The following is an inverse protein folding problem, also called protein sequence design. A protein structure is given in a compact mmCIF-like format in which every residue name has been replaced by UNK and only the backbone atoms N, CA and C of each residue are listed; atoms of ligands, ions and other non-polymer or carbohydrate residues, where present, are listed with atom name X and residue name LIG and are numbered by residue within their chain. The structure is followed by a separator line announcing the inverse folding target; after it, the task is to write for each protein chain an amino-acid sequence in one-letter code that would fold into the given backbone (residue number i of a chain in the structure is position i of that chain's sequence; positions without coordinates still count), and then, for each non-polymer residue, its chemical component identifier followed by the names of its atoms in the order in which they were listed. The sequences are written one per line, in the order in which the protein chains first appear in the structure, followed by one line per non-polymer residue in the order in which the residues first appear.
data_IF_331585988088
#
_entry.id   IF_331585988088
#
_cell.length_a   1.000
_cell.length_b   1.000
_cell.length_c   1.000
_cell.angle_alpha   90.00
_cell.angle_beta   90.00
_cell.angle_gamma   90.00
#
_symmetry.space_group_name_H-M   'P 1'
#
loop_
_entity.id
_entity.type
_entity.pdbx_description
1 polymer ?
#
# COMPACT_ATOMS: atom_id res chain seq x y z
N UNK A 1 8.14 3.99 0.33
CA UNK A 1 6.97 4.89 -0.35
C UNK A 1 7.64 5.84 0.05
N UNK A 2 6.66 7.37 -0.15
CA UNK A 2 7.00 8.49 0.42
C UNK A 2 6.67 8.27 2.07
N UNK A 3 7.76 9.07 2.67
CA UNK A 3 7.28 9.02 4.01
C UNK A 3 5.85 9.55 4.34
N UNK A 4 5.81 10.52 3.71
CA UNK A 4 4.14 11.63 3.95
C UNK A 4 2.91 10.35 3.45
N UNK A 5 3.48 9.21 2.36
CA UNK A 5 2.29 8.29 2.15
C UNK A 5 2.05 7.75 3.46
N UNK A 6 3.31 6.91 3.71
CA UNK A 6 3.62 5.93 4.98
C UNK A 6 2.52 6.12 6.29
N UNK A 7 3.16 7.56 6.27
CA UNK A 7 2.37 8.56 7.80
C UNK A 7 1.04 8.58 7.84
N UNK A 8 0.20 8.69 6.58
CA UNK A 8 -1.12 8.62 6.05
C UNK A 8 -1.88 6.90 6.66
N UNK A 9 -1.11 6.38 5.98
CA UNK A 9 -1.20 4.92 6.31
C UNK A 9 -1.48 4.14 7.63
N UNK A 10 0.06 4.66 8.11
CA UNK A 10 0.68 4.14 9.51
C UNK A 10 -1.10 4.63 10.25
N UNK A 11 -1.73 6.22 10.11
CA UNK A 11 -2.44 6.60 10.96
C UNK A 11 -3.75 6.12 10.65
N UNK A 12 -4.21 6.07 9.66
CA UNK A 12 -5.47 4.90 9.16
C UNK A 12 -5.66 3.31 9.78
N UNK A 13 -4.18 2.78 9.77
CA UNK A 13 -4.03 1.75 10.49
C UNK A 13 -4.20 1.62 11.72
N UNK A 14 -3.33 2.76 13.04
CA UNK A 14 -4.17 2.84 14.26
C UNK A 14 -5.96 3.23 14.67
N UNK A 15 -6.37 4.29 13.96
CA UNK A 15 -7.50 4.54 13.63
C UNK A 15 -7.93 3.16 13.74
N UNK A 16 -8.15 2.41 12.97
CA UNK A 16 -8.75 1.00 12.70
C UNK A 16 -8.67 0.00 13.69
N UNK A 17 -7.41 -0.07 14.24
CA UNK A 17 -7.27 -0.79 15.71
C UNK A 17 -7.87 -0.17 16.38
N UNK A 18 -8.00 1.34 16.93
CA UNK A 18 -8.68 1.93 18.10
C UNK A 18 -9.97 1.14 18.06
N UNK A 19 -10.80 2.05 16.56
CA UNK A 19 -11.97 1.53 16.69
C UNK A 19 -12.68 0.44 16.95
N UNK A 20 -12.08 -0.78 16.40
CA UNK A 20 -12.37 -2.01 16.14
C UNK A 20 -12.28 -2.95 17.34
N UNK A 21 -11.45 -2.31 18.68
CA UNK A 21 -10.71 -3.38 19.66
C UNK A 21 -11.17 -2.32 21.18
N UNK A 22 -11.44 -1.09 20.70
CA UNK A 22 -11.53 0.16 21.81
C UNK A 22 -12.56 0.62 22.18
N UNK A 23 -12.96 1.85 21.34
CA UNK A 23 -13.74 2.92 21.03
C UNK A 23 -14.35 3.17 19.50
N UNK A 24 -15.69 2.67 18.66
CA UNK A 24 -16.17 2.71 17.66
C UNK A 24 -15.96 4.10 17.13
N UNK A 25 -15.95 4.89 17.88
CA UNK A 25 -15.74 6.61 17.72
C UNK A 25 -15.04 7.13 17.84
N UNK A 26 -13.51 6.78 18.35
CA UNK A 26 -12.39 6.85 18.27
C UNK A 26 -11.86 7.68 16.89
N UNK A 27 -11.28 9.23 16.94
CA UNK A 27 -10.39 9.84 16.12
C UNK A 27 -9.33 10.42 16.80
N UNK A 28 -8.52 10.85 15.82
CA UNK A 28 -6.97 12.09 16.18
C UNK A 28 -7.67 13.06 16.36
N UNK A 29 -7.19 13.82 17.45
CA UNK A 29 -8.33 15.11 17.39
C UNK A 29 -6.40 15.91 17.13
N UNK A 30 -6.91 16.58 16.50
CA UNK A 30 -5.40 17.52 15.62
C UNK A 30 -5.08 16.76 14.88
N UNK A 31 -5.48 16.22 13.73
CA UNK A 31 -4.64 15.44 12.58
C UNK A 31 -3.32 16.21 12.03
N UNK A 32 -3.22 17.66 12.21
CA UNK A 32 -1.79 18.21 11.02
C UNK A 32 -0.45 17.77 12.24
N UNK A 33 -0.80 17.89 13.48
CA UNK A 33 0.18 17.75 14.60
C UNK A 33 0.39 16.07 14.57
N UNK A 34 -0.95 15.57 15.25
CA UNK A 34 -0.37 13.98 14.94
C UNK A 34 0.43 13.23 13.56
N UNK A 35 0.28 14.01 12.16
CA UNK A 35 0.95 13.16 11.05
C UNK A 35 2.39 13.38 11.50
N UNK A 36 2.56 14.80 11.59
CA UNK A 36 4.12 15.36 11.87
C UNK A 36 4.63 14.68 13.08
N UNK A 37 3.87 13.99 14.15
CA UNK A 37 4.30 13.29 15.14
C UNK A 37 4.34 12.04 14.94
N UNK A 38 3.72 11.30 14.03
CA UNK A 38 3.56 9.80 13.82
C UNK A 38 4.83 9.84 12.61
N UNK A 39 4.78 10.95 11.63
CA UNK A 39 6.11 10.75 11.05
C UNK A 39 7.71 10.72 11.29
N UNK A 40 7.50 11.74 12.23
CA UNK A 40 8.92 11.62 13.21
C UNK A 40 9.12 10.31 14.03
N UNK A 41 8.49 9.87 14.83
CA UNK A 41 8.31 8.58 15.58
C UNK A 41 8.62 7.13 14.56
N UNK A 42 7.71 7.30 13.27
CA UNK A 42 8.34 6.51 12.29
C UNK A 42 9.83 6.73 11.72
N UNK A 43 10.51 7.98 11.43
CA UNK A 43 12.27 8.39 11.42
C UNK A 43 12.84 7.51 12.82
N UNK A 44 12.50 7.82 13.91
CA UNK A 44 12.83 7.29 14.58
C UNK A 44 12.81 5.78 15.25
N UNK A 45 12.13 5.38 15.26
CA UNK A 45 12.32 3.87 15.83
C UNK A 45 13.10 2.75 14.64
N UNK A 46 13.44 3.17 13.88
CA UNK A 46 14.71 1.96 12.94
C UNK A 46 15.97 1.98 14.22
N UNK A 47 15.71 3.01 14.85
CA UNK A 47 17.19 3.29 15.93
C UNK A 47 16.89 2.67 17.36
N UNK A 48 15.58 2.30 17.33
CA UNK A 48 15.38 0.98 18.46
C UNK A 48 15.87 -0.40 18.23
N UNK A 49 15.78 -0.70 17.02
CA UNK A 49 16.65 -2.17 16.37
C UNK A 49 17.81 -1.90 15.75
N UNK A 50 18.70 -0.88 16.12
CA UNK A 50 19.67 -0.94 15.73
C UNK A 50 19.70 -0.73 13.81
N UNK A 51 18.99 -0.58 13.30
CA UNK A 51 18.88 -0.30 12.23
C UNK A 51 18.58 0.78 11.14
N UNK A 52 19.07 1.09 10.20
CA UNK A 52 18.83 2.34 9.12
C UNK A 52 17.59 2.06 8.72
N UNK A 53 16.90 0.86 8.12
CA UNK A 53 15.42 0.94 8.25
C UNK A 53 14.94 -0.15 8.51
N UNK A 54 13.58 -0.43 8.66
CA UNK A 54 12.69 -0.84 9.24
C UNK A 54 11.30 -1.28 8.65
N UNK A 55 10.92 -3.09 8.67
CA UNK A 55 10.32 -3.59 7.88
C UNK A 55 8.32 -3.39 8.36
N UNK A 56 7.91 -2.99 7.55
CA UNK A 56 6.53 -2.98 8.28
C UNK A 56 5.82 -4.06 9.11
N UNK A 57 6.23 -4.98 9.33
CA UNK A 57 5.97 -5.60 10.24
C UNK A 57 6.24 -5.44 11.71
N UNK A 58 7.81 -4.85 11.72
CA UNK A 58 8.00 -4.17 12.86
C UNK A 58 7.27 -3.12 13.22
N UNK A 59 6.71 -2.07 12.50
CA UNK A 59 6.15 -1.02 12.94
C UNK A 59 4.62 -1.45 13.21
N UNK A 60 4.39 -2.45 12.81
CA UNK A 60 3.23 -2.72 13.17
C UNK A 60 3.07 -3.40 14.53
N UNK A 61 4.09 -4.10 14.77
CA UNK A 61 4.54 -5.08 15.88
C UNK A 61 4.24 -3.91 17.39
N UNK A 62 4.93 -3.20 17.03
CA UNK A 62 5.46 -1.84 18.27
C UNK A 62 3.90 -1.26 18.08
N UNK A 63 3.71 -0.76 17.33
CA UNK A 63 1.97 0.13 17.14
C UNK A 63 0.72 -0.77 17.69
N UNK A 64 0.95 -1.78 17.86
CA UNK A 64 0.00 -2.79 18.24
C UNK A 64 0.44 -2.83 19.59
N UNK A 65 1.48 -3.25 19.82
CA UNK A 65 2.14 -3.05 21.24
C UNK A 65 1.64 -2.17 22.16
N UNK A 66 1.81 -0.97 21.69
CA UNK A 66 1.59 0.63 22.21
C UNK A 66 0.20 0.55 22.39
N UNK A 67 -0.82 0.62 21.31
CA UNK A 67 -2.04 0.25 21.50
C UNK A 67 -2.52 -0.31 22.69
N UNK A 68 -2.50 -1.64 22.55
CA UNK A 68 -2.64 -2.98 23.64
C UNK A 68 -2.14 -2.24 24.63
N UNK A 69 -1.32 -1.94 25.14
CA UNK A 69 -0.70 -1.23 26.44
C UNK A 69 -1.38 -0.11 27.07
N UNK A 70 -1.88 0.79 26.19
CA UNK A 70 -2.65 2.19 26.56
C UNK A 70 -3.88 1.48 26.69
N UNK A 71 -4.71 1.10 25.89
CA UNK A 71 -6.02 0.45 25.89
C UNK A 71 -6.99 1.12 26.75
N UNK A 72 -6.54 0.58 28.20
CA UNK A 72 -7.20 1.13 29.45
C UNK A 72 -7.15 3.07 29.33
N UNK A 73 -6.33 3.48 28.54
CA UNK A 73 -6.28 4.93 28.74
C UNK A 73 -6.56 5.51 27.71
N UNK A 74 -6.95 4.59 26.62
CA UNK A 74 -7.72 4.63 25.03
C UNK A 74 -8.97 5.26 25.29
N UNK A 75 -9.91 4.07 25.94
CA UNK A 75 -11.01 3.73 26.30
C UNK A 75 -11.61 5.32 27.72
N UNK A 76 -10.97 5.75 28.17
CA UNK A 76 -11.09 6.39 29.25
C UNK A 76 -10.70 7.87 29.15
N UNK A 77 -10.18 8.66 27.49
CA UNK A 77 -9.99 9.49 27.19
C UNK A 77 -8.50 10.27 27.73
N UNK A 78 -7.52 9.22 28.60
CA UNK A 78 -6.69 10.15 28.71
C UNK A 78 -5.76 9.99 28.11
N UNK A 79 -5.39 9.02 27.16
CA UNK A 79 -4.33 8.93 26.11
C UNK A 79 -3.77 10.16 25.74
N UNK A 80 -2.85 10.39 25.12
CA UNK A 80 -2.48 11.45 23.94
C UNK A 80 -1.33 10.89 23.07
N UNK A 81 -1.24 11.24 21.83
CA UNK A 81 -0.76 10.95 20.65
C UNK A 81 0.36 10.94 20.83
N UNK A 82 1.68 11.52 21.59
CA UNK A 82 2.38 12.06 22.18
C UNK A 82 3.01 10.87 22.95
N UNK A 83 2.15 9.78 23.00
CA UNK A 83 2.48 9.04 24.25
C UNK A 83 3.31 7.84 23.23
N UNK A 84 2.77 7.31 21.98
CA UNK A 84 2.78 6.55 20.79
C UNK A 84 4.23 6.26 20.50
N UNK A 85 5.22 7.67 20.44
CA UNK A 85 6.43 7.12 20.69
C UNK A 85 7.71 7.76 21.70
N UNK A 86 6.93 8.23 22.65
CA UNK A 86 7.70 8.55 23.71
C UNK A 86 8.81 7.81 23.57
N UNK A 87 9.74 8.49 24.60
CA UNK A 87 11.24 7.64 24.92
C UNK A 87 10.75 6.24 26.20
N UNK A 88 9.78 6.63 26.95
CA UNK A 88 9.21 5.49 27.70
C UNK A 88 8.36 4.62 26.86
N UNK A 89 7.96 4.87 25.90
CA UNK A 89 7.07 3.73 25.16
C UNK A 89 8.19 3.34 24.33
N UNK A 90 9.43 3.44 23.99
CA UNK A 90 10.32 2.97 23.08
C UNK A 90 11.23 1.88 24.07
N UNK A 91 11.18 2.69 25.53
CA UNK A 91 12.20 1.68 26.61
C UNK A 91 10.99 0.03 27.00
N UNK A 92 10.00 0.59 26.60
CA UNK A 92 9.14 -0.86 27.20
C UNK A 92 8.56 -1.34 26.34
N UNK A 93 8.98 -0.94 25.00
CA UNK A 93 8.81 -1.99 24.13
C UNK A 93 10.41 -2.92 23.86
N UNK A 94 11.62 -2.30 24.25
CA UNK A 94 12.87 -3.06 23.73
C UNK A 94 12.70 -3.85 25.07
N UNK A 95 12.69 -3.27 26.29
CA UNK A 95 12.77 -4.38 27.91
C UNK A 95 11.16 -5.43 27.17
N UNK A 96 10.33 -5.49 26.89
CA UNK A 96 9.45 -6.09 26.78
C UNK A 96 9.78 -7.64 25.84
N UNK A 97 10.39 -7.24 24.15
CA UNK A 97 10.84 -7.95 23.23
C UNK A 97 12.22 -8.17 23.12
N UNK A 98 12.83 -7.02 23.03
CA UNK A 98 14.24 -7.30 22.47
C UNK A 98 15.46 -7.25 23.62
N UNK A 99 15.14 -7.30 24.71
CA UNK A 99 15.99 -7.55 26.30
C UNK A 99 16.39 -9.72 25.97
N UNK A 100 16.90 -9.51 26.73
CA UNK A 100 16.90 -11.45 26.74
C UNK A 100 16.37 -11.78 27.64
N UNK A 101 15.85 -11.08 29.08
CA UNK A 101 14.95 -11.26 30.18
C UNK A 101 13.24 -10.72 29.78
N UNK A 102 13.11 -10.64 28.55
CA UNK A 102 11.53 -10.27 27.99
C UNK A 102 10.59 -10.92 28.12
N UNK A 103 9.57 -10.82 28.64
CA UNK A 103 8.39 -11.82 28.37
C UNK A 103 7.77 -12.10 27.31
N UNK A 104 8.40 -13.82 26.72
CA UNK A 104 8.10 -13.81 25.65
C UNK A 104 6.29 -13.91 25.38
N UNK A 105 5.48 -14.23 26.51
CA UNK A 105 4.35 -14.67 25.89
C UNK A 105 3.07 -13.40 26.14
N UNK A 106 3.66 -12.12 25.79
CA UNK A 106 3.05 -10.83 25.75
C UNK A 106 2.06 -11.09 23.95
N UNK A 107 3.24 -11.71 23.28
CA UNK A 107 2.93 -11.88 21.80
C UNK A 107 1.46 -13.18 21.36
N UNK A 108 0.97 -13.75 22.60
CA UNK A 108 -0.14 -14.56 22.80
C UNK A 108 -1.70 -13.85 22.95
N UNK A 109 -1.37 -12.63 24.16
CA UNK A 109 -2.23 -11.77 24.47
C UNK A 109 -2.75 -10.50 23.46
N UNK A 110 -1.88 -9.83 22.93
CA UNK A 110 -1.68 -9.55 21.79
C UNK A 110 -2.93 -9.91 20.55
N UNK A 111 -2.44 -11.05 20.34
CA UNK A 111 -2.61 -11.56 19.21
C UNK A 111 -4.71 -12.06 19.33
N UNK A 112 -4.62 -12.79 20.56
CA UNK A 112 -6.36 -13.10 21.39
C UNK A 112 -7.16 -11.49 20.84
N UNK A 113 -6.44 -10.69 21.86
CA UNK A 113 -7.22 -9.34 21.58
C UNK A 113 -7.53 -8.81 20.05
N UNK A 114 -6.68 -8.77 19.15
CA UNK A 114 -7.14 -8.72 17.99
C UNK A 114 -7.69 -9.54 17.21
N UNK A 115 -8.03 -10.90 17.33
CA UNK A 115 -8.59 -11.58 17.05
C UNK A 115 -9.92 -11.79 17.77
N UNK A 116 -10.30 -11.01 18.58
CA UNK A 116 -11.51 -10.60 19.22
C UNK A 116 -12.42 -9.93 18.74
N UNK A 117 -11.45 -8.79 17.57
CA UNK A 117 -12.03 -7.33 16.85
C UNK A 117 -11.96 -8.13 15.47
N UNK A 118 -11.52 -9.55 14.62
CA UNK A 118 -11.41 -10.11 13.57
C UNK A 118 -10.08 -9.29 12.81
N UNK A 119 -9.07 -8.63 13.81
CA UNK A 119 -7.99 -8.51 13.07
C UNK A 119 -6.53 -9.06 12.99
N UNK A 120 -6.01 -9.22 12.15
CA UNK A 120 -4.58 -9.93 12.45
C UNK A 120 -3.25 -8.43 12.02
N UNK A 121 -2.11 -8.84 12.79
CA UNK A 121 -0.75 -8.22 12.02
C UNK A 121 -0.83 -8.08 10.56
N UNK A 122 -1.20 -9.43 10.28
CA UNK A 122 -0.78 -9.71 8.66
C UNK A 122 -1.67 -9.01 7.77
N UNK A 123 -3.12 -8.58 8.37
CA UNK A 123 -3.95 -7.66 7.79
C UNK A 123 -3.65 -6.09 8.32
N UNK A 124 -3.27 -5.71 9.35
CA UNK A 124 -2.88 -4.56 9.38
C UNK A 124 -1.14 -3.88 8.63
N UNK A 125 -0.83 -5.25 8.62
CA UNK A 125 0.78 -4.80 7.68
C UNK A 125 0.20 -4.66 6.11
N UNK A 126 -0.68 -4.97 5.50
CA UNK A 126 -0.97 -5.08 4.44
C UNK A 126 -1.61 -3.88 3.88
N UNK A 127 -2.07 -2.95 5.42
CA UNK A 127 -2.57 -2.11 5.01
C UNK A 127 -1.56 -0.51 4.96
N UNK A 128 -0.09 -1.06 5.57
CA UNK A 128 0.89 0.25 5.77
C UNK A 128 2.32 -0.17 4.31
N UNK A 129 1.89 -1.64 3.81
CA UNK A 129 2.33 -1.89 2.99
C UNK A 129 2.96 -0.88 1.63
N UNK A 130 3.91 -1.00 1.28
CA UNK A 130 3.78 -0.19 0.02
C UNK A 130 3.14 -0.91 -1.21
N UNK A 131 2.14 -0.78 -1.76
CA UNK A 131 0.86 -1.54 -2.88
C UNK A 131 2.30 -2.30 -4.13
N UNK A 132 2.97 -3.16 -4.06
CA UNK A 132 3.34 -3.72 -5.26
C UNK A 132 3.15 -3.15 -6.47
N UNK A 133 4.22 -2.69 -7.32
CA UNK A 133 3.69 -2.30 -8.45
C UNK A 133 2.96 -3.28 -9.13
N UNK A 134 1.91 -2.45 -9.57
CA UNK A 134 1.15 -3.45 -10.46
C UNK A 134 1.57 -3.46 -12.08
N UNK A 135 1.97 -5.13 -12.01
CA UNK A 135 2.96 -5.35 -13.09
C UNK A 135 1.92 -4.82 -14.53
N UNK A 136 1.00 -4.58 -14.56
CA UNK A 136 -0.09 -3.82 -15.95
C UNK A 136 0.28 -2.77 -16.05
N UNK A 137 0.76 -1.76 -15.04
CA UNK A 137 1.76 -0.36 -15.27
C UNK A 137 2.74 -0.06 -15.76
N UNK A 138 3.50 -1.77 -16.00
CA UNK A 138 4.68 -1.65 -16.62
C UNK A 138 4.25 -1.60 -18.56
N UNK A 139 3.12 -2.46 -18.50
CA UNK A 139 2.51 -3.14 -19.74
C UNK A 139 1.63 -1.95 -20.84
N UNK A 140 1.25 -0.74 -19.63
CA UNK A 140 0.94 0.23 -20.56
C UNK A 140 1.59 0.80 -22.41
N UNK A 141 2.83 0.57 -22.35
CA UNK A 141 3.73 0.46 -23.48
C UNK A 141 4.56 -0.16 -23.27
N UNK A 142 4.65 -0.84 -24.41
CA UNK A 142 6.43 -1.65 -24.47
C UNK A 142 6.74 -1.60 -25.43
N UNK A 143 8.32 -1.07 -25.85
CA UNK A 143 8.40 -1.06 -26.93
C UNK A 143 9.20 -1.99 -27.61
N UNK A 144 9.23 -3.39 -27.20
CA UNK A 144 9.70 -4.57 -27.71
C UNK A 144 8.45 -4.95 -28.68
N UNK A 145 7.24 -4.62 -28.42
CA UNK A 145 5.94 -4.99 -29.29
C UNK A 145 5.91 -3.82 -30.77
N UNK A 146 6.57 -3.43 -30.39
CA UNK A 146 6.91 -2.28 -31.89
C UNK A 146 7.40 -3.25 -33.18
N UNK A 147 8.09 -3.93 -33.50
CA UNK A 147 8.18 -4.69 -34.90
C UNK A 147 7.03 -5.69 -35.01
N UNK A 148 6.54 -6.31 -34.00
CA UNK A 148 5.46 -7.18 -33.93
C UNK A 148 4.28 -6.17 -34.73
N UNK A 149 4.06 -4.97 -34.13
CA UNK A 149 2.98 -4.58 -34.57
C UNK A 149 3.05 -3.98 -36.10
N UNK A 150 4.55 -3.49 -36.15
CA UNK A 150 4.74 -2.87 -37.78
C UNK A 150 4.81 -4.15 -38.57
N UNK A 151 5.20 -5.08 -38.20
CA UNK A 151 5.27 -5.95 -39.46
C UNK A 151 3.96 -6.98 -40.23
N UNK A 152 2.79 -6.83 -39.47
CA UNK A 152 1.41 -7.30 -40.38
C UNK A 152 0.34 -5.96 -40.09
N UNK A 153 0.46 -4.53 -40.25
CA UNK A 153 -0.23 -3.72 -40.18
C UNK A 153 -0.98 -3.17 -40.95
N UNK A 154 -2.13 -3.25 -40.55
CA UNK A 154 -3.88 -3.48 -41.40
C UNK A 154 -4.21 -4.40 -42.25
N UNK A 155 -3.31 -5.58 -41.88
CA UNK A 155 -4.21 -7.25 -42.18
C UNK A 155 -4.98 -7.33 -41.32
N UNK A 156 -5.73 -8.32 -41.51
CA UNK A 156 -7.11 -9.61 -40.62
C UNK A 156 -5.64 -10.17 -40.06
N UNK A 157 -4.92 -10.85 -40.88
CA UNK A 157 -3.87 -11.68 -39.37
C UNK A 157 -3.30 -10.66 -38.81
N UNK A 158 -2.69 -9.62 -39.11
CA UNK A 158 -2.02 -8.96 -38.37
C UNK A 158 -2.89 -8.55 -37.43
N UNK A 159 -4.26 -8.66 -37.42
CA UNK A 159 -4.95 -8.10 -36.08
C UNK A 159 -4.79 -9.62 -35.06
N UNK A 160 -5.38 -10.40 -36.03
CA UNK A 160 -5.20 -11.55 -34.78
C UNK A 160 -3.91 -11.76 -34.13
N UNK A 161 -3.07 -12.11 -35.03
CA UNK A 161 -1.18 -12.20 -34.42
C UNK A 161 -0.94 -11.08 -33.35
N UNK A 162 -1.38 -9.63 -33.37
CA UNK A 162 -1.18 -8.87 -32.71
C UNK A 162 -2.34 -8.98 -31.18
N UNK A 163 -3.26 -9.66 -31.22
CA UNK A 163 -4.28 -9.75 -29.86
C UNK A 163 -3.85 -11.19 -29.25
N UNK A 164 -2.68 -12.26 -30.41
CA UNK A 164 -1.79 -13.25 -29.71
C UNK A 164 -0.62 -12.87 -28.68
N UNK A 165 0.31 -12.49 -29.79
CA UNK A 165 1.20 -12.01 -29.28
C UNK A 165 2.34 -10.78 -28.84
N UNK A 166 0.91 -9.88 -28.26
CA UNK A 166 1.37 -8.17 -27.89
C UNK A 166 0.06 -8.61 -27.02
N UNK A 167 0.10 -7.34 -26.09
CA UNK A 167 -0.77 -7.06 -24.89
C UNK A 167 -1.91 -6.10 -25.96
N UNK A 168 -1.53 -6.23 -27.10
CA UNK A 168 -2.96 -5.31 -28.19
C UNK A 168 -2.87 -3.82 -28.22
N UNK A 169 -3.90 -3.52 -28.40
CA UNK A 169 -4.10 -1.37 -28.44
C UNK A 169 -3.64 -1.15 -27.49
N UNK A 170 -2.77 -0.58 -27.80
CA UNK A 170 -1.63 0.56 -27.05
C UNK A 170 -1.55 2.10 -27.55
N UNK A 171 -2.54 2.68 -26.97
CA UNK A 171 -2.42 4.90 -27.57
C UNK A 171 -1.08 5.00 -27.86
N UNK A 172 -0.15 4.61 -27.01
CA UNK A 172 1.56 4.70 -27.28
C UNK A 172 2.64 4.31 -27.90
N UNK A 173 1.51 3.73 -28.48
CA UNK A 173 2.33 2.57 -30.07
C UNK A 173 2.33 3.61 -31.29
N UNK A 174 3.11 3.76 -32.31
CA UNK A 174 3.29 4.53 -33.31
C UNK A 174 2.32 3.37 -34.56
N UNK A 175 2.80 2.18 -34.44
CA UNK A 175 2.36 1.33 -34.88
C UNK A 175 0.58 1.22 -34.78
N UNK A 176 0.30 1.00 -33.78
CA UNK A 176 -1.44 1.52 -33.50
C UNK A 176 -2.32 2.63 -33.95
N UNK A 177 -0.87 3.93 -33.67
CA UNK A 177 -1.62 5.15 -34.28
C UNK A 177 -1.68 5.36 -35.76
N UNK A 178 -1.07 4.46 -36.47
CA UNK A 178 -1.31 3.87 -37.75
C UNK A 178 -2.23 2.99 -38.35
N UNK A 179 -2.97 1.85 -37.33
CA UNK A 179 -3.21 0.83 -37.48
C UNK A 179 -5.09 1.37 -37.93
N UNK A 180 -5.72 0.64 -38.66
CA UNK A 180 -7.31 0.87 -39.00
C UNK A 180 -8.03 0.33 -38.04
N UNK A 181 -7.26 -0.67 -38.06
CA UNK A 181 -8.37 -1.26 -36.72
C UNK A 181 -8.47 -1.02 -35.43
N UNK A 182 -7.67 -0.07 -35.07
CA UNK A 182 -7.35 1.01 -34.06
C UNK A 182 -8.53 0.81 -33.23
N UNK A 183 -10.00 1.00 -33.75
CA UNK A 183 -10.81 0.97 -32.84
C UNK A 183 -11.69 -0.82 -32.22
N UNK A 184 -11.53 -1.50 -33.14
CA UNK A 184 -11.81 -2.58 -33.18
C UNK A 184 -11.39 -3.30 -31.97
N UNK A 185 -9.59 -3.38 -32.17
CA UNK A 185 -8.27 -3.90 -31.68
C UNK A 185 -8.57 -3.18 -29.69
N UNK A 186 -8.93 -2.14 -29.75
CA UNK A 186 -9.32 -1.35 -28.81
C UNK A 186 -10.51 -1.96 -28.32
N UNK A 187 -11.59 -2.24 -28.52
CA UNK A 187 -12.21 -3.08 -28.10
C UNK A 187 -12.09 -4.62 -27.39
N UNK A 188 -11.64 -5.53 -28.30
CA UNK A 188 -10.92 -6.67 -27.71
C UNK A 188 -9.94 -6.56 -26.86
N UNK A 189 -8.66 -5.68 -26.53
CA UNK A 189 -8.24 -5.30 -25.70
C UNK A 189 -8.95 -4.92 -24.55
N UNK A 190 -9.78 -4.33 -24.43
CA UNK A 190 -10.87 -3.77 -22.92
C UNK A 190 -11.11 -4.91 -22.56
N UNK A 191 -11.77 -6.00 -23.31
CA UNK A 191 -12.92 -7.63 -23.28
C UNK A 191 -11.79 -7.97 -22.62
N UNK A 192 -10.03 -8.42 -22.82
CA UNK A 192 -9.41 -9.29 -23.04
C UNK A 192 -8.15 -8.82 -21.19
N UNK A 193 -8.00 -7.20 -21.41
CA UNK A 193 -7.22 -6.83 -20.04
C UNK A 193 -7.92 -5.53 -19.70
N UNK A 194 -8.95 -5.02 -18.89
CA UNK A 194 -9.98 -3.96 -18.52
C UNK A 194 -9.03 -3.04 -17.77
N UNK A 195 -8.22 -3.45 -16.88
CA UNK A 195 -7.28 -2.51 -15.67
C UNK A 195 -6.24 -2.27 -16.82
N UNK A 196 -5.77 -2.76 -17.57
CA UNK A 196 -4.38 -2.41 -18.92
C UNK A 196 -5.17 -1.25 -19.52
N UNK A 197 -6.31 -1.28 -20.56
CA UNK A 197 -6.73 -0.58 -20.99
C UNK A 197 -7.10 1.05 -20.14
N UNK A 198 -7.87 0.79 -18.62
CA UNK A 198 -7.63 2.05 -18.38
C UNK A 198 -6.70 2.37 -17.75
N UNK A 199 -5.68 2.15 -17.32
CA UNK A 199 -4.44 2.78 -17.57
C UNK A 199 -3.82 3.51 -18.74
N UNK A 200 -3.88 3.02 -19.83
CA UNK A 200 -3.51 2.91 -21.34
C UNK A 200 -4.48 4.38 -21.54
N UNK A 201 -5.93 4.59 -20.88
CA UNK A 201 -6.69 5.91 -21.00
C UNK A 201 -6.60 7.07 -20.27
N UNK A 202 -5.86 6.55 -18.77
CA UNK A 202 -5.52 7.75 -18.24
C UNK A 202 -3.90 7.99 -18.56
N UNK A 203 -3.32 7.40 -18.83
CA UNK A 203 -2.20 7.89 -19.45
C UNK A 203 -2.43 8.69 -20.90
N UNK A 204 -3.16 8.47 -22.08
CA UNK A 204 -3.40 8.95 -23.23
C UNK A 204 -3.97 9.89 -23.47
N UNK A 205 -4.61 10.79 -22.65
CA UNK A 205 -4.88 11.83 -22.07
C UNK A 205 -5.61 12.81 -23.03
N UNK A 206 -6.16 12.23 -24.26
CA UNK A 206 -7.58 12.56 -25.29
C UNK A 206 -6.01 12.86 -26.61
N UNK A 207 -4.74 13.07 -26.92
CA UNK A 207 -4.44 13.61 -28.46
C UNK A 207 -3.98 12.52 -29.17
N UNK A 208 -4.96 12.24 -30.47
CA UNK A 208 -5.43 11.98 -31.19
C UNK A 208 -6.50 11.33 -31.82
N UNK A 209 -7.40 12.03 -32.21
CA UNK A 209 -8.23 11.54 -32.92
C UNK A 209 -7.99 11.23 -34.28
N UNK A 210 -8.33 9.78 -34.51
CA UNK A 210 -7.56 9.21 -35.86
C UNK A 210 -9.22 8.92 -36.39
#
# INVERSE_FOLDING_TARGET
MELQEKTIKVRQMIETVVKRTIDPKWRFTQSGMVALYIQNGLQQLPALFGVSDIDDERIVDYLVYQIYRYRTSLANGSWQYTYLFSQAALEKYRNQFLSTDGKSGMNFYINQWLDEAELSRGQLTSMITKPKPNPLKKMVYLASEEPIKKRFLNTNEGLALCQRSTTGWSPLSEACGRCDNWVECGKMTAKKYPELMRYRKEVYHGRKEK
#
